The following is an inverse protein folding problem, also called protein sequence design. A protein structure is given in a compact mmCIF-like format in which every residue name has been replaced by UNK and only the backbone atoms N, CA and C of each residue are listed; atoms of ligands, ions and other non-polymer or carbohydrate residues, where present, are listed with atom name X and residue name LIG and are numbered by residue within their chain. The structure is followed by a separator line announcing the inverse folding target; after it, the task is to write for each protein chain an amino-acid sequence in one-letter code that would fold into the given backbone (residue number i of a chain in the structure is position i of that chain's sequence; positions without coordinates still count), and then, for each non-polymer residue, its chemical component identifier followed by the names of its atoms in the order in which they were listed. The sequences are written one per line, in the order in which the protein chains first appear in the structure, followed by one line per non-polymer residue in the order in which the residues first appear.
data_IF_937320057087
#
_entry.id   IF_937320057087
#
_cell.length_a   1.000
_cell.length_b   1.000
_cell.length_c   1.000
_cell.angle_alpha   90.00
_cell.angle_beta   90.00
_cell.angle_gamma   90.00
#
_symmetry.space_group_name_H-M   'P 1'
#
loop_
_entity.id
_entity.type
_entity.pdbx_description
1 polymer ?
#
# COMPACT_ATOMS: atom_id res chain seq x y z
N UNK A 1 -5.69 0.32 1.39
CA UNK A 1 -6.96 0.02 1.26
C UNK A 1 -7.35 0.00 -0.05
N UNK A 2 -8.03 1.45 -0.39
CA UNK A 2 -8.51 1.64 -1.82
C UNK A 2 -7.94 1.10 -2.82
N UNK A 3 -6.79 1.03 -3.41
CA UNK A 3 -6.37 0.57 -4.20
C UNK A 3 -5.97 -1.10 -4.39
N UNK A 4 -6.14 -1.94 -3.04
CA UNK A 4 -5.55 -3.07 -3.17
C UNK A 4 -7.51 -3.69 -3.21
N UNK A 5 -8.66 -2.49 -2.74
CA UNK A 5 -10.13 -2.99 -2.85
C UNK A 5 -10.41 -2.75 -4.52
N UNK A 6 -9.59 -2.34 -5.45
CA UNK A 6 -10.11 -1.77 -6.72
C UNK A 6 -9.30 -2.92 -7.18
N UNK A 7 -8.11 -3.28 -6.94
CA UNK A 7 -7.03 -4.92 -7.48
C UNK A 7 -7.94 -6.23 -6.99
N UNK A 8 -8.40 -6.16 -5.83
CA UNK A 8 -9.35 -7.10 -5.58
C UNK A 8 -10.59 -7.30 -6.52
N UNK A 9 -11.20 -6.22 -6.69
CA UNK A 9 -12.49 -6.23 -7.50
C UNK A 9 -12.17 -7.09 -9.35
N UNK A 10 -10.83 -5.71 -9.86
CA UNK A 10 -10.73 -6.09 -11.19
C UNK A 10 -9.30 -6.65 -11.62
N UNK A 11 -8.36 -7.60 -10.60
CA UNK A 11 -7.72 -8.05 -10.56
C UNK A 11 -6.11 -7.74 -11.41
N UNK A 12 -5.36 -8.57 -11.71
CA UNK A 12 -3.82 -8.01 -11.92
C UNK A 12 -4.51 -8.17 -13.66
N UNK A 13 -5.41 -8.13 -14.17
CA UNK A 13 -5.56 -7.84 -15.63
C UNK A 13 -6.72 -7.07 -16.37
N UNK A 14 -7.31 -6.30 -14.90
CA UNK A 14 -8.51 -5.65 -15.09
C UNK A 14 -8.08 -4.00 -16.03
N UNK A 15 -7.13 -3.56 -16.16
CA UNK A 15 -6.79 -1.96 -17.00
C UNK A 15 -5.91 -2.78 -18.27
N UNK A 16 -5.84 -4.01 -18.63
CA UNK A 16 -5.20 -4.31 -19.69
C UNK A 16 -6.13 -3.58 -20.60
N UNK A 17 -4.79 -2.84 -21.52
CA UNK A 17 -5.32 -1.94 -22.84
C UNK A 17 -5.96 -0.62 -22.98
N UNK A 18 -5.83 -0.16 -21.16
CA UNK A 18 -6.28 0.84 -20.85
C UNK A 18 -5.92 2.14 -20.25
N UNK A 19 -6.20 3.54 -20.07
CA UNK A 19 -5.50 4.14 -18.64
C UNK A 19 -6.30 4.46 -17.83
N UNK A 20 -6.44 4.18 -16.89
CA UNK A 20 -7.26 4.11 -15.71
C UNK A 20 -7.15 5.89 -15.10
N UNK A 21 -8.39 6.18 -15.38
CA UNK A 21 -8.87 7.47 -14.41
C UNK A 21 -9.93 7.12 -13.29
N UNK A 22 -8.76 7.52 -12.26
CA UNK A 22 -9.57 7.84 -10.62
C UNK A 22 -10.62 8.79 -10.37
N UNK A 23 -11.97 8.85 -10.28
CA UNK A 23 -12.77 9.86 -9.99
C UNK A 23 -13.88 9.29 -8.83
N UNK A 24 -14.35 10.60 -8.21
CA UNK A 24 -15.05 10.74 -7.05
C UNK A 24 -14.63 10.94 -5.79
N UNK A 25 -15.96 11.40 -5.13
CA UNK A 25 -15.43 12.45 -3.69
C UNK A 25 -14.51 11.66 -3.00
N UNK A 26 -14.37 9.98 -2.58
CA UNK A 26 -13.56 9.58 -2.04
C UNK A 26 -12.19 9.35 -2.46
N UNK A 27 -12.01 9.59 -3.48
CA UNK A 27 -9.99 9.99 -4.49
C UNK A 27 -10.25 11.58 -4.24
N UNK A 28 -10.84 12.52 -4.58
CA UNK A 28 -10.75 13.65 -4.51
C UNK A 28 -10.44 14.37 -3.27
N UNK A 29 -10.69 13.55 -1.82
CA UNK A 29 -10.74 13.42 -0.28
C UNK A 29 -9.22 13.30 -0.09
N UNK A 30 -8.55 12.40 -1.28
CA UNK A 30 -7.28 11.99 -0.43
C UNK A 30 -6.01 13.24 -0.81
N UNK A 31 -5.09 13.18 0.22
CA UNK A 31 -3.98 13.88 0.19
C UNK A 31 -2.97 13.11 -1.23
N UNK A 32 -2.39 14.55 -1.57
CA UNK A 32 -1.81 13.96 -2.54
C UNK A 32 -0.20 12.78 -2.72
N UNK A 33 -0.45 12.28 -1.37
CA UNK A 33 0.49 11.13 -1.04
C UNK A 33 -0.21 10.05 -1.06
N UNK A 34 -1.75 10.20 -1.00
CA UNK A 34 -2.47 9.04 -1.12
C UNK A 34 -2.84 8.79 -2.72
N UNK A 35 -2.83 10.07 -3.07
CA UNK A 35 -3.30 9.81 -4.56
C UNK A 35 -2.00 9.18 -5.31
N UNK A 36 -0.66 9.60 -5.17
CA UNK A 36 0.11 8.66 -5.61
C UNK A 36 0.41 7.23 -5.65
N UNK A 37 0.01 6.83 -4.32
CA UNK A 37 -0.35 5.49 -4.07
C UNK A 37 -0.92 4.89 -4.97
N UNK A 38 -2.49 5.27 -4.80
CA UNK A 38 -3.10 4.87 -5.85
C UNK A 38 -2.85 4.76 -7.33
N UNK A 39 -2.14 5.86 -8.09
CA UNK A 39 -1.64 6.07 -9.47
C UNK A 39 -0.10 4.84 -9.50
N UNK A 40 0.48 4.80 -8.32
CA UNK A 40 1.56 3.93 -8.38
C UNK A 40 1.05 2.50 -8.32
N UNK A 41 -0.33 1.87 -7.99
CA UNK A 41 -0.53 1.06 -8.33
C UNK A 41 -1.39 0.40 -9.81
N UNK A 42 -1.70 1.10 -10.35
CA UNK A 42 -2.21 1.10 -11.37
C UNK A 42 -1.70 0.16 -12.42
N UNK A 43 -0.32 0.25 -12.61
CA UNK A 43 0.30 -0.88 -13.57
C UNK A 43 0.28 -2.44 -12.92
N UNK A 44 0.02 -3.00 -11.57
CA UNK A 44 -0.48 -3.75 -10.64
C UNK A 44 -1.33 -4.05 -11.44
N UNK A 45 -2.93 -3.33 -11.94
CA UNK A 45 -3.96 -3.75 -12.70
C UNK A 45 -4.39 -4.01 -14.31
N UNK A 46 -2.44 -4.00 -14.81
CA UNK A 46 -2.12 -4.05 -16.15
C UNK A 46 -2.63 -2.61 -16.76
N UNK A 47 -2.75 -1.53 -16.29
CA UNK A 47 -3.30 -0.11 -16.74
C UNK A 47 -1.86 0.45 -17.34
N UNK A 48 -2.04 1.33 -18.25
CA UNK A 48 -0.76 1.97 -19.10
C UNK A 48 -0.06 3.56 -18.65
N UNK A 49 -1.06 3.63 -17.96
CA UNK A 49 -0.88 4.86 -17.11
C UNK A 49 -2.44 5.05 -15.65
N UNK A 50 -1.88 5.34 -15.10
CA UNK A 50 -3.09 5.83 -13.71
C UNK A 50 -2.85 7.37 -13.80
N UNK A 51 -4.43 8.03 -13.68
CA UNK A 51 -4.72 9.49 -13.64
C UNK A 51 -5.97 9.44 -12.27
N UNK A 52 -5.05 11.24 -12.05
CA UNK A 52 -6.34 11.74 -11.09
C UNK A 52 -5.95 13.18 -11.40
N UNK A 53 -7.25 13.53 -11.68
CA UNK A 53 -7.60 15.29 -12.09
C UNK A 53 -6.68 15.92 -11.06
N UNK A 54 -5.98 16.71 -11.61
CA UNK A 54 -5.85 17.88 -10.48
C UNK A 54 -6.88 19.03 -9.63
N UNK A 55 -6.59 19.74 -8.39
CA UNK A 55 -7.24 19.79 -8.29
C UNK A 55 -6.89 21.23 -6.74
N UNK A 56 -7.50 21.65 -6.04
CA UNK A 56 -6.97 22.42 -4.56
C UNK A 56 -5.77 21.84 -3.81
N UNK A 57 -6.01 20.60 -3.14
CA UNK A 57 -4.88 19.41 -2.76
C UNK A 57 -4.03 19.34 -3.96
N UNK A 58 -4.02 19.51 -5.15
CA UNK A 58 -2.68 18.99 -5.77
C UNK A 58 -2.07 20.44 -6.41
N UNK A 59 -2.51 21.76 -5.97
CA UNK A 59 -1.98 23.00 -6.19
C UNK A 59 -1.22 23.50 -4.79
N UNK A 60 -1.93 23.00 -3.90
CA UNK A 60 -1.54 23.21 -2.32
C UNK A 60 -0.10 22.66 -2.27
N UNK A 61 -0.08 21.22 -2.69
CA UNK A 61 0.83 20.58 -2.57
C UNK A 61 2.50 21.00 -3.72
N UNK A 62 1.77 21.28 -4.61
CA UNK A 62 3.11 22.00 -4.90
C UNK A 62 3.44 23.65 -4.99
N UNK A 63 3.03 23.92 -4.42
CA UNK A 63 3.12 25.53 -3.87
C UNK A 63 4.15 25.37 -3.03
N UNK A 64 5.34 26.51 -3.01
CA UNK A 64 6.38 26.63 -2.69
C UNK A 64 7.28 25.38 -2.58
N UNK A 65 6.92 24.99 -3.19
CA UNK A 65 8.12 23.59 -3.52
C UNK A 65 9.36 23.99 -4.55
N UNK A 66 10.67 24.22 -4.40
CA UNK A 66 11.50 24.51 -4.80
C UNK A 66 11.50 25.19 -6.36
N UNK A 67 10.80 24.19 -7.41
CA UNK A 67 10.87 24.23 -8.24
C UNK A 67 9.14 24.40 -8.89
N UNK A 68 8.48 24.72 -8.14
CA UNK A 68 7.39 25.39 -8.77
C UNK A 68 7.39 26.56 -9.07
N UNK A 69 6.59 27.38 -10.16
CA UNK A 69 6.55 28.50 -10.42
C UNK A 69 6.17 29.14 -9.76
N UNK A 70 6.42 30.31 -9.80
CA UNK A 70 6.64 31.60 -8.52
C UNK A 70 5.33 32.99 -9.24
N UNK A 71 5.06 33.82 -8.12
CA UNK A 71 4.01 35.19 -8.56
C UNK A 71 2.99 34.97 -9.89
N UNK A 72 3.00 35.56 -10.86
CA UNK A 72 2.42 35.30 -12.36
C UNK A 72 2.58 33.95 -12.67
N UNK A 73 3.81 33.72 -12.69
CA UNK A 73 3.94 31.96 -13.80
C UNK A 73 3.15 31.07 -12.91
N UNK A 74 3.12 31.04 -11.59
CA UNK A 74 2.40 30.12 -10.53
C UNK A 74 0.39 30.62 -10.62
N UNK A 75 0.24 31.40 -11.05
CA UNK A 75 -0.91 31.98 -11.11
C UNK A 75 -1.59 31.50 -12.38
N UNK A 76 -0.72 31.75 -13.48
CA UNK A 76 -0.80 30.97 -15.19
C UNK A 76 -0.79 29.56 -14.89
N UNK A 77 -0.03 28.93 -14.56
CA UNK A 77 0.24 27.54 -14.59
C UNK A 77 -1.20 26.92 -13.40
N UNK A 78 -1.20 27.34 -12.53
CA UNK A 78 -3.02 27.29 -11.79
C UNK A 78 -4.56 26.92 -12.94
N UNK A 79 -3.88 28.54 -13.43
CA UNK A 79 -5.21 28.21 -14.39
C UNK A 79 -5.41 27.32 -15.32
N UNK A 80 -4.05 27.33 -16.41
CA UNK A 80 -3.88 26.26 -16.67
C UNK A 80 -4.47 24.39 -16.53
N UNK A 81 -3.30 24.32 -15.21
CA UNK A 81 -3.57 22.70 -14.53
C UNK A 81 -5.29 22.80 -14.39
N UNK A 82 -6.30 23.48 -13.63
CA UNK A 82 -7.30 23.88 -13.41
C UNK A 82 -8.28 22.78 -15.08
N UNK A 83 -7.51 23.16 -15.89
CA UNK A 83 -8.49 23.04 -17.34
C UNK A 83 -8.35 21.47 -17.47
N UNK A 84 -7.00 20.67 -17.18
CA UNK A 84 -6.58 19.42 -17.17
C UNK A 84 -7.69 18.22 -16.56
N UNK A 85 -9.00 18.90 -16.17
CA UNK A 85 -10.05 17.75 -16.17
C UNK A 85 -10.73 17.29 -16.98
N UNK A 86 -10.74 16.11 -16.57
CA UNK A 86 -12.26 15.07 -17.08
C UNK A 86 -13.03 15.61 -17.90
N UNK A 87 -13.40 16.56 -19.15
CA UNK A 87 -14.75 16.68 -19.36
C UNK A 87 -16.11 16.33 -19.24
N UNK A 88 -17.18 16.83 -18.89
CA UNK A 88 -18.52 16.32 -17.80
C UNK A 88 -19.38 15.08 -18.93
N UNK A 89 -19.19 15.06 -20.11
CA UNK A 89 -19.74 14.56 -21.18
C UNK A 89 -18.73 13.56 -21.91
N UNK A 90 -17.32 13.13 -21.35
CA UNK A 90 -16.31 12.40 -21.86
C UNK A 90 -17.12 10.62 -21.49
N UNK A 91 -16.55 10.50 -22.41
CA UNK A 91 -17.13 9.00 -22.51
C UNK A 91 -15.90 7.74 -22.34
N UNK A 92 -15.95 7.22 -21.57
CA UNK A 92 -15.17 6.19 -20.83
C UNK A 92 -15.19 4.83 -21.76
N UNK A 93 -14.47 3.82 -22.30
CA UNK A 93 -14.68 2.47 -22.73
C UNK A 93 -14.66 1.67 -21.65
N UNK A 94 -14.80 1.68 -20.19
CA UNK A 94 -15.09 0.80 -19.40
C UNK A 94 -15.14 1.54 -18.11
N UNK A 95 -16.42 1.37 -17.29
CA UNK A 95 -16.28 1.89 -16.10
C UNK A 95 -16.96 1.22 -14.46
N UNK A 96 -16.05 1.02 -13.92
CA UNK A 96 -15.99 0.57 -12.50
C UNK A 96 -16.53 1.10 -11.60
N UNK A 97 -17.44 1.31 -10.72
CA UNK A 97 -17.80 1.90 -10.02
C UNK A 97 -17.68 1.19 -8.40
N UNK A 98 -17.33 1.86 -7.26
CA UNK A 98 -17.50 1.75 -5.64
C UNK A 98 -17.97 2.67 -4.96
N UNK A 99 -18.45 1.86 -4.66
CA UNK A 99 -18.68 2.75 -2.65
C UNK A 99 -17.66 2.37 -2.00
N UNK A 100 -16.79 3.90 -2.01
CA UNK A 100 -16.26 3.88 -0.89
C UNK A 100 -16.24 3.76 0.83
N UNK A 101 -18.27 3.63 1.25
CA UNK A 101 -18.11 3.78 2.58
C UNK A 101 -17.94 2.19 2.74
N UNK A 102 -17.81 1.36 1.81
CA UNK A 102 -17.60 -0.73 1.62
C UNK A 102 -16.01 -0.46 1.77
N UNK A 103 -15.47 0.15 1.63
CA UNK A 103 -13.69 0.12 1.70
C UNK A 103 -13.35 0.02 3.22
N UNK A 104 -12.88 -1.12 3.75
CA UNK A 104 -12.32 -1.30 4.98
C UNK A 104 -10.79 -1.65 5.03
N UNK A 105 -10.07 -2.02 5.64
CA UNK A 105 -8.64 -2.29 5.80
C UNK A 105 -8.36 -3.66 4.86
N UNK A 106 -7.84 -3.98 4.15
CA UNK A 106 -7.51 -5.12 2.93
C UNK A 106 -6.15 -4.97 3.30
N UNK A 107 -5.58 -6.76 2.35
CA UNK A 107 -4.82 -7.21 2.64
C UNK A 107 -4.38 -8.29 1.24
N UNK A 108 -3.25 -8.31 0.80
CA UNK A 108 -3.44 -9.59 0.12
C UNK A 108 -3.00 -11.10 0.64
N UNK A 109 -3.89 -12.05 0.11
CA UNK A 109 -3.28 -13.39 0.77
C UNK A 109 -2.51 -13.91 0.47
N UNK A 110 -2.16 -13.79 -1.26
CA UNK A 110 -2.08 -14.69 -2.28
C UNK A 110 -0.51 -14.42 -2.95
N UNK A 111 -0.04 -14.73 -4.16
CA UNK A 111 1.11 -14.26 -4.65
C UNK A 111 1.45 -13.31 -5.95
N UNK A 112 0.03 -12.03 -5.57
CA UNK A 112 0.15 -11.36 -6.55
C UNK A 112 -0.54 -10.54 -5.85
N UNK A 113 -0.81 -8.96 -6.57
CA UNK A 113 -1.93 -7.84 -5.91
C UNK A 113 -2.95 -7.71 -6.03
N UNK A 114 -3.49 -8.75 -6.93
CA UNK A 114 -4.77 -9.07 -7.10
C UNK A 114 -5.65 -9.87 -6.15
N UNK A 115 -4.53 -11.25 -5.63
CA UNK A 115 -5.34 -11.89 -4.48
C UNK A 115 -5.44 -11.51 -3.12
N UNK A 116 -6.07 -10.46 -2.95
CA UNK A 116 -6.76 -9.53 -1.73
C UNK A 116 -8.03 -10.25 -1.50
N UNK A 117 -7.77 -10.31 0.06
CA UNK A 117 -9.31 -10.13 1.12
C UNK A 117 -9.64 -8.61 2.00
N UNK A 118 -10.33 -8.71 2.81
CA UNK A 118 -10.74 -7.62 3.58
C UNK A 118 -9.98 -8.31 4.95
N UNK A 119 -9.30 -7.43 6.38
CA UNK A 119 -8.94 -8.19 7.56
C UNK A 119 -9.31 -8.70 8.56
N UNK A 120 -11.15 -8.98 8.04
CA UNK A 120 -11.46 -9.23 8.71
C UNK A 120 -12.34 -10.87 7.78
N UNK A 121 -11.45 -11.01 6.57
CA UNK A 121 -11.98 -11.90 5.74
C UNK A 121 -11.15 -13.22 6.13
N UNK A 122 -11.80 -14.18 5.44
CA UNK A 122 -11.31 -15.32 5.44
C UNK A 122 -10.09 -15.92 4.13
N UNK A 123 -9.34 -16.63 4.62
CA UNK A 123 -8.54 -17.27 3.24
C UNK A 123 -9.32 -17.87 2.63
N UNK A 124 -9.38 -17.27 1.01
CA UNK A 124 -10.26 -18.42 -0.17
C UNK A 124 -9.62 -19.36 -0.01
N UNK A 125 -11.03 -20.96 -0.47
CA UNK A 125 -10.45 -22.03 -1.33
C UNK A 125 -10.81 -22.02 -2.65
N UNK A 126 -9.70 -22.50 -2.85
CA UNK A 126 -9.70 -22.93 -4.48
C UNK A 126 -10.98 -23.51 -5.26
N UNK A 127 -11.94 -24.09 -4.67
CA UNK A 127 -13.42 -24.09 -4.87
C UNK A 127 -14.59 -23.39 -5.43
N UNK A 128 -13.67 -22.16 -4.33
CA UNK A 128 -14.44 -20.39 -4.44
C UNK A 128 -14.39 -20.24 -5.85
N UNK A 129 -13.47 -20.45 -6.69
CA UNK A 129 -12.93 -20.12 -8.15
C UNK A 129 -14.04 -20.55 -9.08
N UNK A 130 -14.49 -20.21 -10.21
CA UNK A 130 -14.75 -20.96 -10.93
C UNK A 130 -14.13 -21.09 -12.39
N UNK A 131 -13.63 -20.00 -12.34
CA UNK A 131 -12.09 -20.39 -13.57
C UNK A 131 -11.10 -21.51 -13.41
N UNK A 132 -10.87 -22.26 -14.09
CA UNK A 132 -9.44 -23.12 -13.77
C UNK A 132 -8.62 -22.64 -13.15
N UNK A 133 -8.20 -21.50 -14.16
CA UNK A 133 -6.52 -20.69 -14.08
C UNK A 133 -6.90 -20.30 -13.10
N UNK A 134 -8.14 -19.53 -12.40
CA UNK A 134 -7.96 -18.26 -11.31
C UNK A 134 -7.55 -20.09 -9.96
N UNK A 135 -8.29 -20.91 -10.29
CA UNK A 135 -8.11 -22.34 -9.14
C UNK A 135 -6.88 -22.53 -9.02
N UNK A 136 -6.34 -22.85 -10.55
CA UNK A 136 -4.62 -23.83 -9.92
C UNK A 136 -4.03 -22.01 -9.56
N UNK A 137 -4.35 -21.12 -10.28
CA UNK A 137 -3.57 -20.54 -9.62
C UNK A 137 -3.38 -19.69 -7.62
N UNK A 138 -5.05 -20.34 -7.33
CA UNK A 138 -5.53 -20.48 -5.87
C UNK A 138 -4.63 -21.46 -4.89
N UNK A 139 -4.29 -22.73 -5.40
CA UNK A 139 -3.68 -23.84 -5.14
C UNK A 139 -2.12 -23.36 -4.45
N UNK A 140 -1.82 -22.75 -5.67
CA UNK A 140 -0.29 -22.77 -5.80
C UNK A 140 -0.10 -21.28 -4.74
N UNK A 141 -0.96 -20.52 -5.12
CA UNK A 141 -0.81 -19.43 -3.84
C UNK A 141 -0.86 -19.98 -2.07
N UNK A 142 -1.72 -20.80 -2.31
CA UNK A 142 -1.78 -21.21 -0.61
C UNK A 142 -1.07 -22.29 -0.38
N UNK A 143 -0.42 -23.04 -1.11
CA UNK A 143 1.29 -23.70 -1.21
C UNK A 143 2.39 -23.22 -0.35
N UNK A 144 2.24 -22.28 -1.68
CA UNK A 144 3.58 -21.15 -1.37
C UNK A 144 3.49 -20.42 -0.46
N UNK A 145 2.06 -19.57 0.26
CA UNK A 145 2.15 -18.75 1.14
C UNK A 145 2.39 -20.05 2.40
N UNK A 146 2.04 -21.14 2.07
CA UNK A 146 1.44 -21.99 3.87
C UNK A 146 -0.05 -21.17 3.92
N UNK A 147 -0.73 -21.54 3.73
CA UNK A 147 -1.91 -20.87 4.12
C UNK A 147 -3.34 -22.19 4.18
N UNK A 148 -3.95 -22.15 5.35
CA UNK A 148 -5.38 -22.82 5.15
C UNK A 148 -6.04 -22.64 4.41
N UNK A 149 -7.23 -23.19 3.55
CA UNK A 149 -8.04 -22.41 3.30
C UNK A 149 -9.03 -21.90 4.35
N UNK A 150 -10.17 -21.25 4.24
CA UNK A 150 -11.53 -21.10 5.32
C UNK A 150 -10.74 -20.49 7.04
N UNK A 151 -9.17 -20.40 6.71
CA UNK A 151 -8.40 -19.71 8.46
C UNK A 151 -8.83 -17.97 8.38
N UNK A 152 -9.35 -17.69 8.84
CA UNK A 152 -9.00 -16.51 9.34
C UNK A 152 -7.72 -15.53 9.15
N UNK A 153 -7.48 -14.23 7.64
CA UNK A 153 -5.96 -13.73 8.13
C UNK A 153 -5.75 -12.95 9.45
N UNK A 154 -6.41 -12.94 10.27
CA UNK A 154 -5.85 -12.74 11.54
C UNK A 154 -5.83 -13.06 12.51
N UNK A 155 -5.44 -14.96 12.35
CA UNK A 155 -4.88 -15.85 12.83
C UNK A 155 -3.62 -15.98 12.49
N UNK A 156 -2.95 -15.50 11.33
CA UNK A 156 -1.82 -15.60 10.73
C UNK A 156 -0.97 -14.58 11.16
N UNK A 157 0.09 -15.94 12.10
CA UNK A 157 1.13 -14.71 12.42
C UNK A 157 2.68 -14.75 11.50
N UNK A 158 3.04 -13.44 12.14
CA UNK A 158 4.48 -12.76 11.36
C UNK A 158 5.49 -13.34 11.55
N UNK A 159 6.76 -12.99 11.01
CA UNK A 159 8.09 -12.91 11.29
C UNK A 159 8.79 -11.72 10.93
N UNK A 160 8.24 -11.09 10.09
CA UNK A 160 8.84 -9.74 9.62
C UNK A 160 7.57 -9.01 9.06
N UNK A 161 8.22 -7.08 9.65
CA UNK A 161 7.45 -6.25 9.17
C UNK A 161 8.07 -4.93 8.68
N UNK A 162 7.66 -4.71 7.31
CA UNK A 162 8.11 -3.61 6.88
C UNK A 162 7.17 -2.81 5.97
N UNK A 163 7.73 -1.64 6.83
CA UNK A 163 7.05 0.23 6.62
C UNK A 163 7.85 0.87 5.99
N UNK A 164 7.93 0.62 4.76
CA UNK A 164 8.48 1.48 3.53
C UNK A 164 8.66 0.62 1.70
N UNK A 165 8.37 2.10 0.75
CA UNK A 165 8.41 1.88 -0.37
C UNK A 165 8.50 2.85 -1.12
N UNK A 166 8.77 3.16 -2.07
CA UNK A 166 7.76 4.43 -3.00
C UNK A 166 6.23 4.75 -2.95
N UNK A 167 5.61 3.25 -2.59
CA UNK A 167 4.29 3.73 -2.36
C UNK A 167 3.72 3.85 -1.05
N UNK A 168 4.32 3.61 0.29
CA UNK A 168 3.99 4.15 1.23
C UNK A 168 4.89 4.42 2.08
N UNK A 169 5.83 4.92 1.92
CA UNK A 169 7.14 5.39 3.24
C UNK A 169 7.24 7.45 2.87
N UNK A 170 6.08 8.01 2.76
CA UNK A 170 5.92 9.65 2.87
C UNK A 170 5.95 9.80 3.86
N UNK A 171 5.36 11.23 4.32
CA UNK A 171 5.58 11.58 6.03
C UNK A 171 4.33 11.49 6.22
N UNK A 172 3.34 11.03 5.63
CA UNK A 172 1.41 10.59 6.22
C UNK A 172 1.98 9.65 6.74
N UNK A 173 2.62 8.33 6.05
CA UNK A 173 3.06 7.02 5.70
C UNK A 173 3.43 6.82 7.31
N UNK A 174 4.60 7.72 7.14
CA UNK A 174 5.34 7.75 8.62
C UNK A 174 4.22 8.19 10.36
N UNK A 175 3.20 9.05 10.10
CA UNK A 175 2.61 9.43 11.03
C UNK A 175 1.75 8.31 11.31
N UNK A 176 0.67 7.94 9.89
CA UNK A 176 0.08 7.07 10.34
C UNK A 176 0.93 6.00 11.12
N UNK A 177 1.64 5.13 10.69
CA UNK A 177 2.14 4.02 11.91
C UNK A 177 2.95 4.61 12.84
N UNK A 178 3.05 5.42 13.05
CA UNK A 178 4.04 5.63 14.37
C UNK A 178 2.77 6.59 14.95
N UNK A 179 1.58 6.52 14.64
CA UNK A 179 0.28 7.11 15.35
C UNK A 179 -0.30 5.72 16.09
N UNK A 180 0.15 4.43 15.33
CA UNK A 180 0.02 3.13 16.29
C UNK A 180 1.20 2.63 17.24
N UNK A 181 2.10 2.80 16.72
CA UNK A 181 3.71 2.48 17.38
C UNK A 181 3.46 2.98 18.79
N UNK A 182 3.04 4.29 18.82
CA UNK A 182 3.34 5.20 20.09
C UNK A 182 2.84 4.48 21.38
N UNK A 183 3.20 4.34 22.23
CA UNK A 183 3.25 3.69 23.96
C UNK A 183 3.17 2.53 24.34
N UNK A 184 3.15 1.75 22.45
CA UNK A 184 3.29 0.12 22.76
C UNK A 184 4.33 -0.29 22.10
N UNK A 185 4.50 -1.35 21.85
CA UNK A 185 5.92 -2.41 21.45
C UNK A 185 5.72 -3.37 21.04
N UNK A 186 6.97 -4.02 20.20
CA UNK A 186 6.97 -4.81 19.08
C UNK A 186 7.02 -6.35 19.62
N UNK A 187 6.39 -7.11 18.82
CA UNK A 187 5.82 -8.73 19.79
C UNK A 187 7.23 -8.94 19.84
N UNK A 188 7.52 -10.05 20.53
CA UNK A 188 8.61 -10.69 20.74
C UNK A 188 8.83 -11.63 19.24
N UNK A 189 10.07 -11.71 18.85
CA UNK A 189 10.21 -12.21 17.51
C UNK A 189 10.16 -11.79 16.88
N UNK A 190 9.34 -10.43 16.65
CA UNK A 190 9.19 -9.59 15.11
C UNK A 190 10.36 -9.01 14.72
N UNK A 191 10.83 -8.98 13.94
CA UNK A 191 11.71 -8.64 12.91
C UNK A 191 11.22 -6.79 12.96
N UNK A 192 11.44 -6.12 12.85
CA UNK A 192 10.36 -4.62 12.03
C UNK A 192 11.61 -3.99 11.28
N UNK A 193 11.20 -3.29 9.71
CA UNK A 193 12.09 -2.54 9.42
C UNK A 193 11.46 -1.02 9.15
N UNK A 194 11.95 -0.03 9.08
CA UNK A 194 10.97 0.99 9.19
C UNK A 194 12.04 2.05 7.96
N UNK A 195 11.37 2.43 7.21
CA UNK A 195 12.19 3.01 6.04
C UNK A 195 11.69 4.20 5.12
N UNK A 196 11.81 5.26 5.49
CA UNK A 196 11.66 6.47 5.27
C UNK A 196 12.06 6.37 3.76
N UNK A 197 11.10 7.31 2.57
CA UNK A 197 11.05 6.91 1.29
C UNK A 197 12.38 8.18 0.47
N UNK A 198 12.76 9.26 1.27
CA UNK A 198 13.78 9.93 1.03
C UNK A 198 14.65 10.65 2.03
N UNK A 199 15.29 11.34 2.18
CA UNK A 199 16.38 12.01 3.34
C UNK A 199 15.79 13.41 4.10
N UNK A 200 14.28 13.39 2.73
CA UNK A 200 13.50 14.55 3.04
C UNK A 200 12.66 14.58 4.12
N UNK A 201 12.01 13.47 3.64
CA UNK A 201 10.91 12.56 4.29
C UNK A 201 11.76 12.23 6.04
N UNK A 202 13.28 11.41 5.78
CA UNK A 202 13.49 10.85 7.28
C UNK A 202 13.81 12.16 8.11
N UNK A 203 14.33 13.20 7.49
CA UNK A 203 14.96 14.05 7.63
C UNK A 203 13.80 15.34 8.62
N UNK A 204 12.27 14.56 7.84
CA UNK A 204 10.99 15.54 8.69
C UNK A 204 10.45 14.64 9.56
N UNK A 205 10.85 13.31 9.42
CA UNK A 205 9.85 12.15 10.35
C UNK A 205 10.89 12.73 11.57
N UNK A 206 11.94 12.90 11.94
CA UNK A 206 13.23 12.72 12.72
C UNK A 206 12.91 14.21 13.71
N UNK A 207 12.54 14.93 12.87
CA UNK A 207 11.92 17.07 13.07
C UNK A 207 10.95 16.55 13.86
N UNK A 208 9.97 15.49 13.62
CA UNK A 208 8.82 15.31 14.21
C UNK A 208 8.77 14.37 15.43
N UNK A 209 10.35 13.97 15.84
CA UNK A 209 10.01 12.80 16.66
C UNK A 209 9.31 11.65 16.07
N UNK A 210 9.03 11.28 15.08
CA UNK A 210 8.39 10.19 14.49
C UNK A 210 9.48 8.95 14.86
N UNK A 211 10.52 9.02 14.53
CA UNK A 211 11.83 8.20 14.47
C UNK A 211 11.83 7.71 16.49
N UNK A 212 12.03 9.15 17.04
CA UNK A 212 11.96 8.20 18.53
C UNK A 212 10.74 7.44 19.11
N UNK A 213 9.80 7.68 18.41
CA UNK A 213 8.36 6.94 18.66
C UNK A 213 8.48 5.32 18.43
N UNK A 214 8.87 5.01 17.10
CA UNK A 214 9.63 4.08 16.42
C UNK A 214 10.56 3.15 17.52
N UNK A 215 11.80 3.83 17.75
CA UNK A 215 12.59 3.58 18.46
C UNK A 215 11.91 2.88 19.81
N UNK A 216 11.48 3.73 20.39
CA UNK A 216 10.92 3.27 21.88
C UNK A 216 9.59 2.26 21.79
N UNK A 217 9.08 2.45 20.85
CA UNK A 217 8.48 1.22 19.90
C UNK A 217 8.88 -0.85 19.73
N UNK A 218 10.63 -0.36 19.41
CA UNK A 218 11.23 -1.62 19.63
C UNK A 218 10.93 -1.61 17.96
N UNK A 219 10.74 -0.47 16.57
CA UNK A 219 11.02 -0.66 15.73
C UNK A 219 12.56 -0.03 15.01
N UNK A 220 13.29 -0.77 13.61
CA UNK A 220 14.22 -0.85 13.37
C UNK A 220 13.81 0.73 12.48
N UNK A 221 14.58 1.45 12.86
CA UNK A 221 14.68 3.01 12.11
C UNK A 221 15.64 3.05 11.03
N UNK A 222 15.80 2.70 9.81
CA UNK A 222 16.65 2.88 9.03
C UNK A 222 16.87 3.89 8.35
N UNK A 223 18.01 3.87 7.25
CA UNK A 223 18.47 4.76 5.92
C UNK A 223 17.07 5.03 4.82
N UNK A 224 16.97 5.57 4.01
CA UNK A 224 16.24 5.89 3.15
C UNK A 224 17.19 5.04 2.16
N UNK A 225 16.16 4.12 1.24
CA UNK A 225 16.50 3.33 -0.07
C UNK A 225 15.77 2.30 -0.30
N UNK A 226 15.77 1.41 -1.22
CA UNK A 226 14.60 0.37 -2.13
C UNK A 226 14.35 -0.48 -0.65
N UNK A 227 15.35 -0.46 0.13
CA UNK A 227 15.43 -2.03 0.87
C UNK A 227 14.81 -3.54 0.57
N UNK A 228 13.85 -4.00 1.64
CA UNK A 228 13.33 -4.86 1.43
C UNK A 228 12.30 -5.26 -0.09
N UNK A 229 11.76 -3.69 -0.34
CA UNK A 229 10.68 -3.87 -1.85
C UNK A 229 11.18 -4.53 -2.76
N UNK A 230 12.69 -4.49 -2.56
CA UNK A 230 13.26 -4.95 -4.17
C UNK A 230 13.94 -6.33 -3.57
N UNK A 231 14.44 -6.23 -2.29
CA UNK A 231 15.74 -6.70 -1.58
C UNK A 231 16.91 -7.33 -2.33
N UNK A 232 17.48 -5.94 -3.00
CA UNK A 232 18.79 -6.22 -3.81
C UNK A 232 19.98 -5.63 -2.63
N UNK A 233 19.28 -5.72 -1.03
CA UNK A 233 20.49 -5.61 0.00
C UNK A 233 20.70 -6.41 0.73
N UNK A 234 21.10 -6.47 2.20
CA UNK A 234 20.64 -7.53 3.39
C UNK A 234 19.16 -7.83 3.69
N UNK A 235 18.77 -6.44 3.33
CA UNK A 235 17.02 -6.30 3.89
C UNK A 235 16.67 -7.42 2.84
N UNK A 236 15.92 -8.74 3.26
CA UNK A 236 15.41 -9.87 2.87
C UNK A 236 14.73 -10.88 3.50
N UNK A 237 13.98 -11.10 3.23
CA UNK A 237 12.92 -12.40 3.79
C UNK A 237 13.94 -13.60 3.38
N UNK A 238 13.93 -14.39 4.60
CA UNK A 238 14.22 -16.30 4.12
C UNK A 238 13.95 -16.62 3.95
N UNK A 239 13.61 -18.05 4.00
CA UNK A 239 12.76 -18.90 3.06
C UNK A 239 11.81 -19.42 5.00
N UNK A 240 10.67 -19.13 4.00
CA UNK A 240 9.56 -19.40 4.89
C UNK A 240 9.66 -18.32 6.00
N UNK A 241 9.73 -17.08 5.73
CA UNK A 241 9.63 -16.32 6.66
C UNK A 241 8.23 -15.40 6.15
N UNK A 242 7.06 -14.94 7.10
CA UNK A 242 6.25 -14.41 6.81
C UNK A 242 6.57 -13.05 7.13
N UNK A 243 5.64 -12.01 5.75
CA UNK A 243 6.34 -10.55 6.35
C UNK A 243 5.16 -9.70 5.43
N UNK A 244 4.30 -8.61 6.73
CA UNK A 244 3.32 -7.82 6.73
C UNK A 244 4.25 -6.58 5.78
N UNK A 245 3.96 -6.35 4.82
CA UNK A 245 4.65 -5.21 3.90
C UNK A 245 3.62 -3.85 3.54
N UNK A 246 4.43 -2.47 3.37
CA UNK A 246 4.05 -1.94 2.54
C UNK A 246 4.42 -1.37 1.41
N UNK A 247 5.39 -2.22 0.57
CA UNK A 247 5.35 -2.43 -0.59
C UNK A 247 4.38 -2.70 -1.69
N UNK A 248 4.16 -2.27 -2.88
CA UNK A 248 3.07 -2.62 -3.73
C UNK A 248 3.04 -4.08 -4.92
N UNK A 249 3.71 -4.97 -4.28
CA UNK A 249 4.20 -6.42 -5.04
C UNK A 249 4.53 -7.26 -3.78
N UNK A 250 4.05 -8.12 -4.03
CA UNK A 250 3.76 -9.60 -3.18
C UNK A 250 4.18 -11.25 -3.77
N UNK A 251 4.77 -10.76 -5.46
CA UNK A 251 5.40 -11.91 -6.66
C UNK A 251 5.79 -12.09 -5.80
N UNK A 252 6.68 -13.91 -5.66
CA UNK A 252 7.44 -14.76 -5.45
C UNK A 252 8.81 -14.86 -5.64
N UNK A 253 9.26 -14.24 -4.55
CA UNK A 253 11.23 -14.11 -4.44
C UNK A 253 11.37 -12.93 -4.55
N UNK A 254 10.55 -11.62 -4.49
CA UNK A 254 10.16 -10.37 -4.79
C UNK A 254 11.05 -9.27 -3.39
N UNK A 255 10.94 -10.04 -2.20
CA UNK A 255 11.38 -9.87 -1.31
C UNK A 255 12.91 -10.64 -0.85
N UNK A 256 12.47 -11.88 -1.16
CA UNK A 256 13.72 -12.63 -1.04
C UNK A 256 13.33 -13.86 -1.50
N UNK A 257 13.86 -15.10 -1.90
CA UNK A 257 13.42 -16.12 -2.31
C UNK A 257 12.96 -17.36 -1.52
N UNK A 258 11.65 -17.31 -1.71
CA UNK A 258 11.13 -18.22 -0.60
C UNK A 258 10.59 -17.36 0.57
N UNK A 259 10.13 -15.88 0.33
CA UNK A 259 9.48 -14.94 1.63
C UNK A 259 8.15 -14.87 0.87
N UNK A 260 7.23 -15.29 2.46
CA UNK A 260 5.75 -14.72 1.83
C UNK A 260 5.54 -13.20 2.31
N UNK A 261 5.42 -12.80 1.56
CA UNK A 261 4.65 -11.01 1.88
C UNK A 261 3.29 -10.82 1.28
N UNK A 262 2.78 -10.03 1.61
CA UNK A 262 1.48 -9.57 2.53
C UNK A 262 1.25 -7.89 1.93
N UNK A 263 0.47 -7.95 1.35
CA UNK A 263 0.62 -5.98 0.84
C UNK A 263 -0.15 -5.27 2.21
N UNK A 264 -0.17 -4.41 2.71
CA UNK A 264 -0.86 -4.09 3.89
C UNK A 264 -0.67 -2.46 3.71
N UNK A 265 -1.58 -1.50 4.69
CA UNK A 265 -1.48 -0.03 4.74
C UNK A 265 -0.34 -0.11 5.96
N UNK A 266 -0.02 1.73 6.20
CA UNK A 266 1.43 1.28 7.27
C UNK A 266 0.70 1.14 8.51
N UNK A 267 -0.67 1.88 8.36
CA UNK A 267 -1.32 1.59 10.05
C UNK A 267 -1.66 -0.62 10.45
N UNK A 268 -1.80 -1.12 9.32
CA UNK A 268 -2.36 -2.36 9.66
C UNK A 268 -0.81 -3.15 9.96
N UNK A 269 0.20 -2.63 9.19
CA UNK A 269 1.65 -3.35 9.31
C UNK A 269 2.16 -3.07 10.79
N UNK A 270 2.06 -1.42 10.92
CA UNK A 270 2.22 -0.71 12.21
C UNK A 270 1.58 -1.86 13.19
N UNK A 271 0.59 -2.11 13.43
CA UNK A 271 -0.67 -2.76 14.24
C UNK A 271 0.07 -4.33 14.07
N UNK A 272 0.32 -5.07 13.21
CA UNK A 272 0.51 -6.29 12.95
C UNK A 272 2.05 -6.55 13.70
N UNK A 273 2.64 -5.84 13.37
CA UNK A 273 4.35 -5.28 14.37
C UNK A 273 4.18 -5.73 15.90
N UNK A 274 3.04 -4.83 16.50
CA UNK A 274 2.55 -5.00 18.11
C UNK A 274 2.35 -6.61 18.58
N UNK A 275 1.10 -6.64 17.10
CA UNK A 275 0.19 -7.76 17.52
C UNK A 275 1.15 -9.72 17.38
N UNK A 276 1.84 -9.54 16.30
CA UNK A 276 2.81 -10.47 15.88
C UNK A 276 1.92 -11.25 15.16
N UNK A 277 0.65 -11.08 15.02
CA UNK A 277 -0.10 -11.96 13.94
C UNK A 277 -0.61 -10.57 13.10
N UNK A 278 -1.97 -11.03 11.55
CA UNK A 278 -1.80 -9.87 11.22
C UNK A 278 -3.14 -9.48 11.73
N UNK A 279 -2.94 -7.74 12.02
CA UNK A 279 -4.05 -6.75 12.97
C UNK A 279 -3.91 -5.57 12.18
N UNK A 280 -5.27 -4.75 12.89
CA UNK A 280 -5.48 -3.59 12.54
C UNK A 280 -5.91 -2.85 13.49
N UNK A 281 -5.51 -1.65 13.62
CA UNK A 281 -5.24 -0.73 14.79
C UNK A 281 -6.49 -0.79 15.99
N UNK A 282 -7.65 -1.25 15.19
CA UNK A 282 -8.80 -1.35 16.47
C UNK A 282 -8.28 -2.69 16.89
N UNK A 283 -7.63 -3.71 16.40
CA UNK A 283 -7.68 -5.07 17.75
C UNK A 283 -6.52 -4.76 18.56
N UNK A 284 -5.26 -3.48 18.66
CA UNK A 284 -4.74 -3.36 19.58
C UNK A 284 -5.36 -2.71 20.81
N UNK A 285 -7.03 -2.64 21.09
CA UNK A 285 -7.71 -1.56 21.94
C UNK A 285 -8.07 -1.95 23.06
#
# INVERSE_FOLDING_TARGET
DIILAILARIGTGGGIGYIAEYRGSAIEALSMEGRMTVCNMSIEAGAKAGLIAPDQTTFDYLQNRPYAPKGAAWDAAVADWATLRTDPDAKFDKEVIFDAAEIVPHISWGTNPGQVITMNGRIPSPGDFADVTERSAAERALEYMDLRAGQPIKEVGVDVVFIGSCTNSRIEDMRAAAAVAKGRSVASGVRTLVVPGSHLVKAQAEAEGLDQIFRDAGFDWREPGCSMCLAMNPDKLEPGERSASTSNRNFEGRQGRGGRTHLVSPAVAAATAIAGHFATPDDLA
#
